data_IF_564748835344
#
_entry.id   IF_564748835344
#
_cell.length_a   1.000
_cell.length_b   1.000
_cell.length_c   1.000
_cell.angle_alpha   90.00
_cell.angle_beta   90.00
_cell.angle_gamma   90.00
#
_symmetry.space_group_name_H-M   'P 1'
#
loop_
_entity.id
_entity.type
_entity.pdbx_description
1 polymer ?
#
# COMPACT_ATOMS: atom_id res chain seq x y z
N UNK A 1 20.43 -7.32 20.39
CA UNK A 1 19.48 -7.09 21.15
C UNK A 1 18.76 -8.38 20.41
N UNK A 2 17.55 -8.73 20.74
CA UNK A 2 16.45 -9.17 19.68
C UNK A 2 16.04 -8.44 18.38
N UNK A 3 15.97 -8.56 17.01
CA UNK A 3 15.66 -8.35 16.23
C UNK A 3 14.13 -7.84 16.31
N UNK A 4 13.61 -6.48 15.55
CA UNK A 4 12.51 -5.93 15.49
C UNK A 4 11.50 -6.83 14.39
N UNK A 5 10.55 -6.82 15.18
CA UNK A 5 8.66 -7.56 14.18
C UNK A 5 8.29 -7.10 14.29
N UNK A 6 7.32 -7.24 12.42
CA UNK A 6 6.65 -6.51 12.65
C UNK A 6 4.95 -6.38 13.89
N UNK A 7 5.05 -7.49 14.47
CA UNK A 7 4.17 -7.80 15.89
C UNK A 7 4.94 -6.65 16.53
N UNK A 8 5.94 -6.44 16.82
CA UNK A 8 6.71 -5.18 17.62
C UNK A 8 5.81 -4.03 17.74
N UNK A 9 6.37 -3.50 16.03
CA UNK A 9 6.19 -2.51 15.45
C UNK A 9 3.95 -2.00 15.37
N UNK A 10 3.56 -3.26 15.32
CA UNK A 10 2.12 -3.29 15.44
C UNK A 10 1.63 -3.03 16.67
N UNK A 11 2.12 -3.33 17.35
CA UNK A 11 1.68 -3.11 19.23
C UNK A 11 2.51 -1.89 19.76
N UNK A 12 3.75 -1.11 18.84
CA UNK A 12 3.97 -0.22 19.41
C UNK A 12 2.71 1.60 19.44
N UNK A 13 2.91 2.18 20.50
CA UNK A 13 2.02 3.21 20.74
C UNK A 13 1.90 3.98 19.91
N UNK A 14 3.14 4.37 19.23
CA UNK A 14 3.61 5.61 18.95
C UNK A 14 3.00 5.55 17.44
N UNK A 15 3.69 4.64 17.21
CA UNK A 15 3.18 3.97 15.47
C UNK A 15 1.23 4.14 15.38
N UNK A 16 0.67 3.48 16.25
CA UNK A 16 -0.79 3.41 16.36
C UNK A 16 -1.24 4.70 16.56
N UNK A 17 -0.88 5.42 17.22
CA UNK A 17 -1.13 7.14 17.13
C UNK A 17 -0.89 7.78 16.14
N UNK A 18 0.26 7.90 15.51
CA UNK A 18 0.10 8.38 14.22
C UNK A 18 -0.48 8.18 13.02
N UNK A 19 -1.34 6.58 12.93
CA UNK A 19 -1.97 6.22 11.88
C UNK A 19 -3.80 6.31 12.24
N UNK A 20 -3.79 6.56 13.43
CA UNK A 20 -5.49 7.32 13.71
C UNK A 20 -4.96 8.95 13.62
N UNK A 21 -4.05 9.09 13.73
CA UNK A 21 -3.79 10.75 13.57
C UNK A 21 -3.98 11.11 12.05
N UNK A 22 -3.08 10.60 11.58
CA UNK A 22 -3.01 10.96 10.03
C UNK A 22 -4.59 10.34 9.31
N UNK A 23 -5.05 9.24 9.58
CA UNK A 23 -6.36 8.56 9.18
C UNK A 23 -7.73 10.30 9.64
N UNK A 24 -7.75 10.44 10.79
CA UNK A 24 -8.38 11.35 11.08
C UNK A 24 -8.20 12.61 10.27
N UNK A 25 -7.16 12.89 10.17
CA UNK A 25 -6.70 14.52 9.05
C UNK A 25 -7.14 14.23 7.74
N UNK A 26 -7.23 13.11 7.71
CA UNK A 26 -7.68 12.78 5.31
C UNK A 26 -8.88 12.86 5.90
N UNK A 27 -9.66 12.06 6.80
CA UNK A 27 -11.04 12.02 7.10
C UNK A 27 -11.84 13.51 6.72
N UNK A 28 -10.92 14.29 7.52
CA UNK A 28 -11.73 15.84 7.07
C UNK A 28 -11.69 16.60 5.86
N UNK A 29 -10.70 16.27 5.13
CA UNK A 29 -10.43 16.45 3.82
C UNK A 29 -10.62 15.36 2.55
N UNK A 30 -11.64 14.54 2.96
CA UNK A 30 -12.79 13.83 2.17
C UNK A 30 -11.83 12.54 1.76
N UNK A 31 -10.31 12.30 2.47
CA UNK A 31 -9.67 11.55 1.50
C UNK A 31 -10.35 9.60 1.92
N UNK A 32 -10.35 8.55 1.15
CA UNK A 32 -10.51 7.37 1.57
C UNK A 32 -10.23 7.04 2.87
N UNK A 33 -10.19 5.84 3.61
CA UNK A 33 -9.95 5.27 4.99
C UNK A 33 -8.41 4.85 4.41
N UNK A 34 -7.50 5.30 5.52
CA UNK A 34 -5.83 4.91 5.40
C UNK A 34 -5.48 4.64 7.19
N UNK A 35 -6.41 3.84 7.58
CA UNK A 35 -6.97 3.57 8.80
C UNK A 35 -6.09 2.11 8.96
N UNK A 36 -6.13 0.98 10.31
CA UNK A 36 -5.39 0.02 10.54
C UNK A 36 -6.18 -0.89 9.83
N UNK A 37 -7.18 -0.97 9.62
CA UNK A 37 -7.68 -2.12 8.35
C UNK A 37 -6.77 -2.03 6.86
N UNK A 38 -6.77 -0.61 6.41
CA UNK A 38 -6.01 -0.62 5.07
C UNK A 38 -4.54 -0.96 5.49
N UNK A 39 -3.70 -0.15 6.34
CA UNK A 39 -2.05 -0.52 6.93
C UNK A 39 -1.88 -1.94 6.82
N UNK A 40 -3.09 -2.43 7.84
CA UNK A 40 -2.53 -4.21 7.99
C UNK A 40 -2.82 -4.75 6.84
N UNK A 41 -3.68 -4.52 5.84
CA UNK A 41 -3.81 -5.15 4.44
C UNK A 41 -2.57 -4.99 3.73
N UNK A 42 -2.37 -4.24 3.29
CA UNK A 42 -1.11 -3.84 3.01
C UNK A 42 0.89 -4.66 3.25
N UNK A 43 0.48 -4.41 5.01
CA UNK A 43 1.67 -5.02 5.38
C UNK A 43 1.33 -6.68 4.96
N UNK A 44 -0.29 -7.55 5.31
CA UNK A 44 -0.45 -8.86 5.19
C UNK A 44 -0.01 -9.01 3.30
N UNK A 45 -0.18 -8.21 2.30
CA UNK A 45 0.00 -8.77 1.03
C UNK A 45 1.26 -8.31 0.41
N UNK A 46 1.60 -7.10 0.91
CA UNK A 46 3.31 -7.31 0.57
C UNK A 46 4.39 -8.56 1.48
N UNK A 47 3.68 -9.11 2.43
CA UNK A 47 4.76 -10.16 2.97
C UNK A 47 4.36 -11.29 2.42
N UNK A 48 2.85 -11.39 1.90
CA UNK A 48 2.36 -12.82 0.83
C UNK A 48 3.43 -12.89 -0.13
N UNK A 49 3.25 -11.20 -1.26
CA UNK A 49 4.32 -11.79 -2.27
C UNK A 49 5.57 -11.71 -2.13
N UNK A 50 5.91 -11.39 -1.17
CA UNK A 50 7.44 -12.22 -1.08
C UNK A 50 7.74 -13.14 -0.61
N UNK A 51 7.10 -13.93 -0.08
CA UNK A 51 7.10 -15.37 0.49
C UNK A 51 6.59 -15.90 -0.56
N UNK A 52 5.82 -16.14 -1.48
CA UNK A 52 5.21 -16.64 -2.90
C UNK A 52 6.40 -16.51 -3.73
N UNK A 53 7.10 -15.61 -3.89
CA UNK A 53 7.95 -15.34 -4.93
C UNK A 53 9.79 -16.05 -4.36
N UNK A 54 9.81 -16.41 -2.78
CA UNK A 54 10.88 -17.01 -3.09
C UNK A 54 12.08 -15.95 -1.53
N UNK A 55 11.56 -14.67 -1.21
CA UNK A 55 12.23 -14.10 -0.25
C UNK A 55 12.52 -14.40 0.65
N UNK A 56 13.68 -13.83 1.48
CA UNK A 56 14.40 -14.54 2.94
C UNK A 56 12.87 -13.60 3.81
N UNK A 57 13.07 -14.60 4.67
CA UNK A 57 12.14 -14.27 6.11
C UNK A 57 12.21 -12.65 6.31
N UNK A 58 13.71 -12.71 6.68
CA UNK A 58 13.99 -10.71 7.13
C UNK A 58 13.50 -9.98 5.92
N UNK A 59 13.58 -10.12 4.52
CA UNK A 59 13.03 -9.20 3.58
C UNK A 59 11.24 -9.72 3.77
N UNK A 60 10.73 -10.49 4.32
CA UNK A 60 9.24 -10.41 4.12
C UNK A 60 9.02 -9.41 5.33
N UNK A 61 9.29 -9.79 6.94
CA UNK A 61 9.41 -8.92 7.98
C UNK A 61 9.47 -7.27 7.72
N UNK A 62 10.76 -6.92 7.22
CA UNK A 62 11.11 -5.84 6.67
C UNK A 62 9.59 -5.16 5.93
N UNK A 63 9.38 -6.33 4.83
CA UNK A 63 8.23 -5.43 3.66
C UNK A 63 7.04 -4.86 4.88
N UNK A 64 6.55 -6.03 5.67
CA UNK A 64 5.41 -5.92 6.89
C UNK A 64 5.10 -4.91 7.57
N UNK A 65 6.79 -4.20 8.00
CA UNK A 65 7.12 -3.30 8.65
C UNK A 65 7.05 -1.94 7.77
N UNK A 66 8.00 -1.75 6.92
CA UNK A 66 7.55 -0.63 6.31
C UNK A 66 6.39 -0.52 5.71
N UNK A 67 5.55 -1.46 5.10
CA UNK A 67 4.08 -1.44 5.10
C UNK A 67 3.03 -0.87 5.77
N UNK A 68 3.30 -1.37 6.99
CA UNK A 68 2.14 -1.31 8.17
C UNK A 68 2.69 0.48 8.39
N UNK A 69 3.62 1.17 8.62
CA UNK A 69 4.04 2.13 9.11
C UNK A 69 3.57 4.13 7.70
N UNK A 70 3.78 2.97 6.50
CA UNK A 70 4.24 3.98 4.71
C UNK A 70 3.38 5.05 5.11
N UNK A 71 2.07 5.52 6.05
CA UNK A 71 1.47 6.12 5.51
C UNK A 71 1.51 7.31 6.65
N UNK A 72 2.37 6.88 8.02
CA UNK A 72 2.69 7.87 9.16
C UNK A 72 2.62 9.19 8.87
N UNK A 73 3.15 9.50 7.89
CA UNK A 73 3.59 10.90 7.09
C UNK A 73 2.07 11.80 7.03
N UNK A 74 1.20 11.08 6.81
CA UNK A 74 -0.17 11.96 6.97
C UNK A 74 -0.88 12.13 8.04
N UNK A 75 -0.22 11.85 9.25
CA UNK A 75 -0.62 12.76 10.56
C UNK A 75 0.34 14.43 10.17
N UNK A 76 0.59 14.64 9.46
CA UNK A 76 1.44 15.71 9.04
C UNK A 76 1.02 16.30 7.63
N UNK A 77 0.90 16.11 6.68
CA UNK A 77 0.07 16.31 5.63
C UNK A 77 -0.21 15.08 4.62
N UNK A 78 -0.70 15.16 3.71
CA UNK A 78 -1.15 14.27 2.28
C UNK A 78 0.10 14.83 1.53
N UNK A 79 0.46 16.24 1.37
CA UNK A 79 1.27 16.40 0.57
C UNK A 79 2.67 16.29 0.85
N UNK A 80 3.59 15.27 0.53
CA UNK A 80 5.12 14.53 0.64
C UNK A 80 4.83 13.67 1.86
N UNK A 81 3.78 12.55 2.06
CA UNK A 81 3.58 12.05 3.02
C UNK A 81 4.43 11.21 3.11
N UNK A 82 4.78 10.66 1.84
CA UNK A 82 5.74 9.20 1.61
C UNK A 82 7.15 10.02 2.57
N UNK A 83 7.99 10.94 2.25
CA UNK A 83 9.09 11.69 2.11
C UNK A 83 9.00 12.04 3.95
N UNK A 84 7.99 12.53 4.45
CA UNK A 84 7.70 12.95 5.79
C UNK A 84 7.61 11.67 6.83
N UNK A 85 7.00 10.62 6.14
CA UNK A 85 6.85 9.17 6.82
C UNK A 85 7.80 9.00 7.00
N UNK A 86 9.17 8.90 6.00
CA UNK A 86 10.26 7.82 5.96
C UNK A 86 11.07 8.83 7.20
N UNK A 87 11.34 10.50 7.20
CA UNK A 87 11.97 10.74 8.55
C UNK A 87 11.02 10.77 9.82
N UNK A 88 9.78 10.30 9.91
CA UNK A 88 9.07 9.96 10.69
C UNK A 88 9.92 8.79 11.18
N UNK A 89 9.58 7.62 10.99
CA UNK A 89 10.21 5.90 10.63
C UNK A 89 11.74 6.27 10.91
N UNK A 90 12.21 6.59 10.44
CA UNK A 90 13.84 7.04 10.95
C UNK A 90 14.02 7.10 12.08
N UNK A 91 13.45 8.51 12.40
CA UNK A 91 13.52 8.94 13.99
C UNK A 91 13.04 8.28 15.32
N UNK A 92 11.85 7.54 14.84
CA UNK A 92 11.25 6.33 16.06
C UNK A 92 12.39 4.84 15.52
N UNK A 93 12.84 4.52 14.52
CA UNK A 93 13.00 3.57 14.62
C UNK A 93 14.87 3.75 15.03
N UNK A 94 15.44 4.81 14.95
CA UNK A 94 16.79 4.62 15.32
C UNK A 94 16.67 4.64 16.86
N UNK A 95 15.27 5.27 17.54
CA UNK A 95 15.50 5.27 19.14
C UNK A 95 14.90 3.81 19.59
N UNK A 96 14.40 3.02 18.49
CA UNK A 96 13.99 1.61 19.50
C UNK A 96 15.18 0.72 18.78
N UNK A 97 16.17 1.17 18.52
CA UNK A 97 17.82 0.88 17.94
C UNK A 97 17.91 -0.59 17.20
N UNK A 98 16.92 -0.04 15.94
CA UNK A 98 17.14 -0.87 14.51
C UNK A 98 17.92 -0.87 14.08
N UNK A 99 18.39 -1.94 13.55
CA UNK A 99 19.81 -2.14 12.98
C UNK A 99 19.83 -0.88 11.85
N UNK A 100 20.85 -0.36 11.50
CA UNK A 100 21.04 1.34 10.33
C UNK A 100 20.87 0.48 8.86
N UNK A 101 20.95 -0.52 8.43
CA UNK A 101 21.06 -1.44 7.55
C UNK A 101 19.41 -1.89 7.56
N UNK A 102 18.76 -1.75 7.95
CA UNK A 102 17.36 -2.44 8.19
C UNK A 102 16.52 -0.96 8.02
N UNK A 103 17.10 -0.19 8.65
CA UNK A 103 16.37 1.41 9.09
C UNK A 103 16.45 1.74 7.29
N UNK A 104 17.64 1.95 6.42
CA UNK A 104 17.89 2.25 5.37
C UNK A 104 16.82 1.58 4.31
N UNK A 105 16.03 0.20 4.08
CA UNK A 105 15.82 -0.41 3.80
C UNK A 105 14.52 -0.05 4.02
N UNK A 106 13.67 0.20 5.52
CA UNK A 106 12.26 0.55 5.33
C UNK A 106 11.97 1.99 4.90
N UNK A 107 13.05 3.18 5.35
CA UNK A 107 12.63 4.25 5.63
C UNK A 107 12.71 5.05 3.75
N UNK A 108 13.57 3.88 2.81
CA UNK A 108 13.76 3.99 1.52
C UNK A 108 12.49 3.70 0.96
N UNK A 109 12.00 1.99 1.19
CA UNK A 109 10.45 1.75 0.66
C UNK A 109 9.79 2.64 1.21
N UNK A 110 9.33 3.62 2.19
CA UNK A 110 8.33 4.54 2.31
C UNK A 110 8.75 5.42 1.58
N UNK A 111 9.70 6.27 1.58
CA UNK A 111 10.25 7.22 0.68
C UNK A 111 9.85 7.32 -0.46
N UNK A 112 9.69 5.54 -1.55
CA UNK A 112 9.23 5.83 -2.30
C UNK A 112 7.98 4.91 -3.16
N UNK A 113 7.02 5.17 -2.08
CA UNK A 113 5.97 3.99 -1.83
C UNK A 113 4.57 4.53 -3.25
N UNK A 114 4.76 6.58 -3.21
CA UNK A 114 3.79 7.09 -3.72
C UNK A 114 3.79 7.68 -5.22
N UNK A 115 2.78 7.20 -5.85
CA UNK A 115 2.36 7.34 -7.48
C UNK A 115 3.14 8.70 -8.10
N UNK A 116 3.47 9.56 -7.59
CA UNK A 116 3.71 10.75 -8.00
C UNK A 116 5.48 10.81 -8.31
N UNK A 117 6.24 10.48 -7.22
CA UNK A 117 7.51 10.26 -7.34
C UNK A 117 8.53 8.38 -7.07
N UNK A 118 7.02 8.27 -6.81
CA UNK A 118 7.93 6.97 -6.22
C UNK A 118 8.57 5.77 -7.73
N UNK A 119 8.89 4.88 -6.66
CA UNK A 119 9.69 3.71 -7.81
C UNK A 119 10.57 2.47 -6.72
N UNK A 120 10.27 1.83 -6.88
CA UNK A 120 10.74 0.37 -6.65
C UNK A 120 12.24 0.59 -6.71
N UNK A 121 12.97 0.72 -5.75
CA UNK A 121 14.64 0.84 -5.51
C UNK A 121 15.00 -0.44 -4.49
N UNK A 122 14.55 -1.30 -3.78
CA UNK A 122 14.61 -2.48 -3.68
C UNK A 122 13.34 -2.94 -3.16
N UNK A 123 13.26 -4.68 -3.17
CA UNK A 123 12.78 -5.74 -2.47
C UNK A 123 11.28 -5.43 -2.30
N UNK A 124 11.61 -5.20 -0.87
CA UNK A 124 11.00 -4.32 0.06
C UNK A 124 9.76 -3.32 -0.43
N UNK A 125 10.60 -2.27 -1.11
CA UNK A 125 9.69 -1.31 -1.57
C UNK A 125 8.93 -1.58 -2.70
N UNK A 126 9.34 -2.64 -3.35
CA UNK A 126 8.64 -2.94 -4.96
C UNK A 126 7.17 -3.97 -3.98
N UNK A 127 7.16 -4.71 -2.95
CA UNK A 127 6.20 -5.61 -2.18
C UNK A 127 5.34 -4.32 -1.68
N UNK A 128 5.64 -3.51 -1.09
CA UNK A 128 4.90 -2.21 -0.49
C UNK A 128 4.43 -1.40 -1.42
N UNK A 129 4.55 -0.80 -2.89
CA UNK A 129 4.33 -0.11 -3.83
C UNK A 129 3.20 -1.09 -4.39
N UNK A 130 2.95 -2.47 -4.59
CA UNK A 130 2.38 -3.67 -4.80
C UNK A 130 1.24 -3.70 -3.47
N UNK A 131 1.43 -4.13 -2.83
CA UNK A 131 0.53 -3.59 -1.75
C UNK A 131 -0.72 -2.92 -1.35
N UNK A 132 0.18 -1.25 -1.57
CA UNK A 132 -0.73 -0.53 -1.42
C UNK A 132 -1.66 -0.29 -2.62
N UNK A 133 -1.49 0.12 -3.68
CA UNK A 133 -1.68 0.04 -4.79
C UNK A 133 -2.50 -0.96 -5.00
N UNK A 134 -2.72 -1.62 -4.59
CA UNK A 134 -3.65 -3.23 -4.94
C UNK A 134 -4.44 -2.97 -3.81
N UNK A 135 -4.65 -2.22 -3.03
CA UNK A 135 -5.61 -2.06 -2.03
C UNK A 135 -6.88 -1.68 -2.41
N UNK A 136 -7.67 -1.46 -2.99
CA UNK A 136 -8.98 -1.26 -4.01
C UNK A 136 -9.68 -1.60 -3.51
N UNK A 137 -10.85 -1.06 -2.99
CA UNK A 137 -12.08 -1.90 -2.24
C UNK A 137 -13.21 -0.92 -1.76
N UNK A 138 -14.31 -1.18 -1.65
CA UNK A 138 -15.63 -0.60 -1.37
C UNK A 138 -15.71 -0.08 0.51
N UNK A 139 -14.73 -0.80 0.72
CA UNK A 139 -14.59 -0.78 2.52
C UNK A 139 -13.65 0.84 2.97
N UNK A 140 -13.03 0.95 2.15
CA UNK A 140 -12.25 2.18 2.33
C UNK A 140 -12.97 3.36 1.66
N UNK A 141 -13.99 3.78 1.38
CA UNK A 141 -15.00 5.05 1.32
C UNK A 141 -15.53 4.62 2.31
N UNK A 142 -15.51 6.51 3.04
CA UNK A 142 -15.96 6.96 4.10
C UNK A 142 -17.28 7.34 4.15
N UNK A 143 -17.42 8.40 2.70
CA UNK A 143 -18.73 8.65 2.48
C UNK A 143 -19.88 7.68 2.45
N UNK A 144 -20.78 7.83 2.83
CA UNK A 144 -22.32 7.04 2.89
C UNK A 144 -23.17 7.87 2.13
N UNK A 145 -23.23 9.53 1.97
CA UNK A 145 -24.18 9.95 0.85
C UNK A 145 -23.49 9.52 -0.57
N UNK A 146 -24.61 8.74 -1.37
CA UNK A 146 -24.36 8.33 -2.39
C UNK A 146 -23.97 9.55 -3.35
N UNK A 147 -24.90 10.81 -3.58
CA UNK A 147 -25.09 11.40 -4.01
C UNK A 147 -23.85 13.03 -4.08
N UNK A 148 -23.25 12.73 -2.81
CA UNK A 148 -21.78 13.75 -2.51
C UNK A 148 -20.54 12.74 -2.92
N UNK A 149 -20.70 11.90 -3.32
CA UNK A 149 -19.40 10.81 -4.08
C UNK A 149 -18.43 11.95 -5.24
N UNK A 150 -16.95 12.07 -4.61
CA UNK A 150 -16.05 12.50 -5.76
C UNK A 150 -16.31 11.28 -6.60
N UNK A 151 -15.10 11.32 -7.38
CA UNK A 151 -14.39 10.26 -8.23
C UNK A 151 -13.75 9.32 -7.90
N UNK A 152 -13.09 9.28 -6.74
CA UNK A 152 -12.15 8.51 -5.67
C UNK A 152 -13.20 7.79 -5.10
N UNK A 153 -14.52 8.52 -4.67
CA UNK A 153 -15.45 7.44 -3.78
C UNK A 153 -15.97 6.42 -4.80
N UNK A 154 -16.27 7.10 -5.90
CA UNK A 154 -17.64 6.35 -7.24
C UNK A 154 -16.34 4.77 -7.43
N UNK A 155 -15.47 5.24 -7.75
CA UNK A 155 -14.42 3.89 -8.41
C UNK A 155 -14.08 3.11 -7.00
N UNK A 156 -13.77 3.46 -6.16
CA UNK A 156 -13.66 2.73 -4.56
C UNK A 156 -14.45 1.96 -4.18
N UNK A 157 -15.90 2.73 -4.25
CA UNK A 157 -17.37 2.38 -4.56
C UNK A 157 -17.87 1.22 -4.78
N UNK A 158 -17.66 1.18 -6.28
CA UNK A 158 -17.65 0.63 -7.36
C UNK A 158 -17.04 -0.97 -7.57
N UNK A 159 -16.27 -1.18 -6.96
CA UNK A 159 -15.73 -2.37 -6.69
C UNK A 159 -16.07 -3.37 -5.50
N UNK A 160 -17.06 -4.13 -5.51
CA UNK A 160 -17.67 -5.52 -5.25
C UNK A 160 -16.84 -6.03 -4.75
N UNK A 161 -15.81 -6.41 -5.36
CA UNK A 161 -14.51 -7.99 -4.69
C UNK A 161 -13.36 -7.08 -5.37
N UNK A 162 -12.27 -7.36 -4.60
CA UNK A 162 -10.97 -6.84 -4.87
C UNK A 162 -9.84 -7.94 -4.02
N UNK A 163 -9.62 -9.07 -5.07
CA UNK A 163 -7.89 -9.75 -4.25
C UNK A 163 -6.76 -9.89 -5.36
N UNK A 164 -5.78 -9.71 -4.94
CA UNK A 164 -4.43 -10.15 -4.83
C UNK A 164 -4.14 -11.75 -5.02
N UNK A 165 -4.03 -12.05 -6.40
CA UNK A 165 -3.66 -13.58 -6.33
C UNK A 165 -1.94 -13.54 -7.14
N UNK A 166 -0.99 -14.35 -6.36
CA UNK A 166 -0.06 -14.55 -6.74
C UNK A 166 0.67 -16.07 -6.88
N UNK A 167 1.13 -16.17 -8.39
CA UNK A 167 1.72 -17.68 -8.75
C UNK A 167 2.86 -17.39 -8.55
N UNK A 168 3.59 -17.79 -7.61
CA UNK A 168 5.28 -18.14 -7.41
C UNK A 168 6.00 -18.19 -8.23
N UNK A 169 5.02 -19.66 -9.51
CA UNK A 169 5.86 -20.39 -9.88
C UNK A 169 5.82 -19.60 -11.65
N UNK A 170 4.75 -19.05 -12.07
CA UNK A 170 5.03 -18.35 -13.03
C UNK A 170 5.00 -16.88 -12.27
N UNK A 171 5.86 -16.50 -11.84
CA UNK A 171 5.97 -15.13 -11.24
C UNK A 171 5.00 -14.07 -11.29
N UNK A 172 3.22 -14.81 -11.58
CA UNK A 172 2.36 -13.69 -12.28
C UNK A 172 2.38 -13.01 -10.54
N UNK A 173 1.63 -12.24 -10.46
CA UNK A 173 0.76 -10.87 -9.45
C UNK A 173 -0.62 -10.62 -10.15
N UNK A 174 -1.74 -11.14 -9.79
CA UNK A 174 -2.99 -10.43 -10.37
C UNK A 174 -3.78 -10.13 -9.20
N UNK A 175 -3.83 -8.53 -10.01
CA UNK A 175 -4.88 -7.94 -9.03
C UNK A 175 -6.31 -8.37 -10.04
N UNK A 176 -7.43 -8.66 -9.43
CA UNK A 176 -9.05 -8.99 -9.74
C UNK A 176 -9.57 -8.72 -9.35
N UNK A 177 -10.46 -7.78 -9.85
CA UNK A 177 -11.44 -6.57 -9.58
C UNK A 177 -12.92 -6.97 -10.10
N UNK A 178 -14.21 -7.09 -9.43
CA UNK A 178 -15.33 -7.46 -10.05
C UNK A 178 -15.67 -5.53 -9.97
N UNK A 179 -16.24 -5.15 -10.76
CA UNK A 179 -16.50 -3.54 -10.88
C UNK A 179 -18.07 -3.00 -11.09
N UNK A 180 -18.84 -2.88 -10.50
CA UNK A 180 -20.03 -2.88 -11.58
C UNK A 180 -20.12 -1.59 -11.82
N UNK A 181 -20.13 -1.75 -13.46
CA UNK A 181 -20.02 -0.28 -14.36
C UNK A 181 -20.99 0.50 -13.91
N UNK A 182 -22.25 -0.03 -13.79
CA UNK A 182 -23.67 1.05 -13.83
C UNK A 182 -22.87 1.86 -12.99
N UNK A 183 -22.28 2.09 -11.59
CA UNK A 183 -21.82 2.90 -10.74
C UNK A 183 -20.45 3.56 -10.66
N UNK A 184 -19.80 3.27 -11.70
CA UNK A 184 -18.27 3.60 -12.29
C UNK A 184 -18.41 2.88 -13.57
N UNK A 185 -18.00 3.68 -14.76
CA UNK A 185 -17.58 3.46 -16.06
C UNK A 185 -16.36 3.11 -16.05
N UNK A 186 -15.33 2.04 -16.32
CA UNK A 186 -14.34 1.60 -16.53
C UNK A 186 -13.36 2.65 -17.22
N UNK A 187 -13.77 3.96 -17.81
CA UNK A 187 -12.71 4.69 -17.97
C UNK A 187 -12.77 5.81 -16.67
N UNK A 188 -13.15 5.81 -15.98
CA UNK A 188 -13.49 6.80 -14.67
C UNK A 188 -12.50 5.69 -13.79
N UNK A 189 -12.16 4.69 -13.45
CA UNK A 189 -11.51 3.92 -12.91
C UNK A 189 -10.28 4.12 -13.49
N UNK A 190 -9.80 4.35 -14.76
CA UNK A 190 -8.37 3.88 -15.04
C UNK A 190 -7.73 6.08 -15.41
N UNK A 191 -9.01 6.65 -15.32
CA UNK A 191 -8.26 8.28 -14.65
C UNK A 191 -7.92 8.49 -13.44
N UNK A 192 -8.08 7.89 -12.58
CA UNK A 192 -8.13 7.65 -11.37
C UNK A 192 -6.83 6.74 -10.93
N UNK A 193 -7.00 5.70 -11.70
CA UNK A 193 -5.85 4.39 -11.21
C UNK A 193 -4.71 4.39 -12.06
N UNK A 194 -4.83 5.03 -12.61
CA UNK A 194 -3.88 4.33 -14.47
C UNK A 194 -2.40 4.40 -13.78
N UNK A 195 -1.83 5.56 -13.06
CA UNK A 195 -0.79 5.83 -12.38
C UNK A 195 -0.01 5.12 -11.69
N UNK A 196 -0.78 4.42 -10.63
CA UNK A 196 -0.79 3.95 -10.03
C UNK A 196 -0.80 2.28 -9.99
N UNK A 197 -1.78 1.81 -11.60
CA UNK A 197 -1.01 0.41 -11.80
C UNK A 197 -0.04 0.08 -13.00
N UNK A 198 0.40 1.28 -13.30
CA UNK A 198 1.89 1.49 -13.43
C UNK A 198 2.81 1.58 -12.90
N UNK A 199 2.69 1.98 -11.66
CA UNK A 199 3.95 1.91 -10.69
C UNK A 199 3.57 0.35 -10.47
N UNK A 200 2.40 -0.49 -10.08
CA UNK A 200 2.28 -1.78 -9.72
C UNK A 200 3.27 -2.79 -10.72
N UNK A 201 3.37 -1.85 -12.04
CA UNK A 201 3.98 -3.05 -13.48
C UNK A 201 5.48 -2.69 -13.29
N UNK A 202 5.61 -1.51 -12.70
CA UNK A 202 7.44 -1.11 -12.26
C UNK A 202 7.68 -1.90 -11.14
N UNK A 203 6.96 -1.99 -10.35
CA UNK A 203 6.98 -3.25 -8.60
C UNK A 203 7.52 -4.32 -9.06
N UNK A 204 6.41 -5.22 -9.57
CA UNK A 204 6.50 -6.47 -10.59
C UNK A 204 7.48 -6.85 -11.13
N UNK A 205 7.79 -5.88 -12.17
CA UNK A 205 9.21 -5.77 -13.01
C UNK A 205 10.30 -6.14 -12.00
N UNK A 206 10.82 -5.05 -10.55
CA UNK A 206 11.63 -5.01 -10.44
C UNK A 206 12.07 -6.23 -9.12
N UNK A 207 10.32 -6.98 -9.00
CA UNK A 207 10.96 -8.43 -8.80
C UNK A 207 11.04 -9.55 -9.30
N UNK A 208 11.66 -8.92 -10.89
CA UNK A 208 10.90 -10.28 -11.97
C UNK A 208 9.95 -11.04 -11.97
N UNK A 209 8.89 -10.53 -12.09
CA UNK A 209 7.73 -10.56 -11.78
C UNK A 209 6.63 -9.99 -13.21
N UNK A 210 5.11 -10.86 -13.41
CA UNK A 210 4.52 -9.49 -14.28
C UNK A 210 3.19 -9.24 -13.18
N UNK A 211 3.03 -7.98 -13.50
CA UNK A 211 1.63 -7.44 -13.27
C UNK A 211 0.59 -7.91 -13.95
N UNK A 212 -0.77 -7.94 -13.90
CA UNK A 212 -1.88 -8.06 -14.44
C UNK A 212 -2.88 -8.08 -13.69
N UNK A 213 -3.72 -6.72 -14.59
CA UNK A 213 -4.96 -6.49 -14.03
C UNK A 213 -6.45 -6.76 -14.89
N UNK A 214 -7.44 -7.52 -13.50
CA UNK A 214 -8.11 -8.68 -14.25
C UNK A 214 -9.18 -7.76 -13.48
N UNK A 215 -10.44 -6.74 -15.06
CA UNK A 215 -11.74 -6.88 -14.09
C UNK A 215 -12.33 -6.95 -14.98
N UNK A 216 -13.73 -7.45 -14.64
CA UNK A 216 -14.56 -8.94 -14.89
C UNK A 216 -14.74 -9.36 -15.55
N UNK A 217 -13.64 -10.30 -15.68
CA UNK A 217 -12.94 -11.34 -16.23
C UNK A 217 -12.03 -11.20 -17.30
N UNK A 218 -11.89 -9.85 -17.61
CA UNK A 218 -10.88 -9.15 -18.73
C UNK A 218 -9.86 -8.95 -18.45
N UNK A 219 -8.40 -8.97 -18.76
CA UNK A 219 -7.45 -8.98 -18.68
C UNK A 219 -7.43 -7.47 -19.49
N UNK A 220 -7.14 -6.22 -18.42
CA UNK A 220 -6.81 -5.14 -19.03
C UNK A 220 -4.96 -4.41 -19.07
N UNK A 221 -4.25 -5.23 -18.68
CA UNK A 221 -2.75 -5.08 -18.24
C UNK A 221 -2.21 -6.00 -18.55
#
# INVERSE_FOLDING_TARGET
>A
MSLITFEDIKNNKEFKTYIEAGDKHLGIKGFTKHDFGHVTKVAETAGDILKNLGYSKREIELAKIASYIHDIGNMVSRQEHAQTGACISFNILSRLGVEPEEIAIIVSSIGNHDEEEGCPVNPVSAALILGDKTDVRRSRVRNTDFATFDIHDRVNYAVEEGTVKIDGGNRDIDLVLTIDTSICPLIDYFEIFLSRMLLCRKAADFLNSKFNLIINGTKML
#
